data_IF_069800877538
#
_entry.id   IF_069800877538
#
_cell.length_a   1.000
_cell.length_b   1.000
_cell.length_c   1.000
_cell.angle_alpha   90.00
_cell.angle_beta   90.00
_cell.angle_gamma   90.00
#
_symmetry.space_group_name_H-M   'P 1'
#
loop_
_entity.id
_entity.type
_entity.pdbx_description
1 polymer ?
#
# COMPACT_ATOMS: atom_id res chain seq x y z
N UNK A 1 -30.33 -6.20 -11.51
CA UNK A 1 -29.57 -7.25 -12.12
C UNK A 1 -28.43 -6.13 -12.32
N UNK A 2 -26.72 -5.64 -12.70
CA UNK A 2 -26.42 -5.50 -12.93
C UNK A 2 -25.34 -5.71 -14.03
N UNK A 3 -24.70 -5.09 -15.19
CA UNK A 3 -24.37 -5.88 -16.53
C UNK A 3 -23.08 -6.55 -16.50
N UNK A 4 -22.27 -6.11 -15.23
CA UNK A 4 -21.12 -7.52 -14.82
C UNK A 4 -21.77 -8.69 -14.48
N UNK A 5 -22.74 -8.62 -13.51
CA UNK A 5 -23.94 -9.94 -13.31
C UNK A 5 -23.75 -11.26 -14.37
N UNK A 6 -24.03 -10.46 -15.38
CA UNK A 6 -24.70 -11.44 -16.74
C UNK A 6 -23.15 -11.60 -17.60
N UNK A 7 -22.12 -10.73 -17.22
CA UNK A 7 -21.09 -11.50 -17.87
C UNK A 7 -19.39 -12.65 -17.23
N UNK A 8 -19.93 -12.59 -16.38
CA UNK A 8 -19.03 -13.52 -15.47
C UNK A 8 -19.92 -14.58 -14.64
N UNK A 9 -19.03 -15.67 -14.86
CA UNK A 9 -19.49 -16.90 -13.96
C UNK A 9 -19.54 -16.30 -12.13
N UNK A 10 -20.72 -17.47 -11.48
CA UNK A 10 -20.62 -16.66 -10.17
C UNK A 10 -19.08 -16.60 -9.38
N UNK A 11 -18.26 -17.94 -10.00
CA UNK A 11 -16.89 -17.90 -9.03
C UNK A 11 -15.82 -16.73 -9.77
N UNK A 12 -16.38 -16.13 -10.76
CA UNK A 12 -15.46 -15.21 -11.36
C UNK A 12 -15.73 -13.90 -10.48
N UNK A 13 -17.30 -13.68 -10.65
CA UNK A 13 -17.74 -12.41 -9.48
C UNK A 13 -16.87 -12.27 -8.53
N UNK A 14 -17.17 -13.92 -7.54
CA UNK A 14 -16.58 -13.93 -6.20
C UNK A 14 -15.15 -13.55 -6.28
N UNK A 15 -13.99 -13.53 -7.43
CA UNK A 15 -12.82 -13.38 -7.48
C UNK A 15 -12.63 -11.88 -8.05
N UNK A 16 -13.47 -11.57 -8.69
CA UNK A 16 -13.56 -10.05 -9.00
C UNK A 16 -14.28 -9.14 -7.66
N UNK A 17 -14.77 -9.63 -6.84
CA UNK A 17 -15.28 -8.85 -5.79
C UNK A 17 -13.91 -8.50 -4.58
N UNK A 18 -13.22 -9.77 -4.61
CA UNK A 18 -12.26 -10.16 -3.09
C UNK A 18 -10.53 -9.20 -4.00
N UNK A 19 -10.76 -8.84 -5.25
CA UNK A 19 -10.14 -8.37 -6.03
C UNK A 19 -10.02 -6.55 -5.78
N UNK A 20 -11.70 -6.50 -6.10
CA UNK A 20 -12.13 -4.89 -5.92
C UNK A 20 -11.79 -4.65 -4.84
N UNK A 21 -12.15 -5.44 -3.97
CA UNK A 21 -11.69 -4.96 -2.52
C UNK A 21 -10.09 -4.85 -2.06
N UNK A 22 -9.45 -5.60 -2.73
CA UNK A 22 -7.89 -5.15 -2.43
C UNK A 22 -6.97 -4.27 -3.19
N UNK A 23 -7.58 -3.64 -4.37
CA UNK A 23 -6.84 -3.14 -5.62
C UNK A 23 -6.54 -1.70 -5.05
N UNK A 24 -7.48 -1.26 -3.95
CA UNK A 24 -7.38 0.34 -3.17
C UNK A 24 -5.96 0.07 -2.81
N UNK A 25 -6.06 -1.46 -1.84
CA UNK A 25 -5.03 -1.21 -1.06
C UNK A 25 -3.26 -1.43 -1.77
N UNK A 26 -3.72 -2.21 -2.97
CA UNK A 26 -2.50 -2.32 -3.53
C UNK A 26 -1.85 -1.17 -4.55
N UNK A 27 -2.81 -0.33 -4.92
CA UNK A 27 -2.55 0.81 -5.75
C UNK A 27 -1.83 1.90 -4.50
N UNK A 28 -2.23 1.63 -3.40
CA UNK A 28 -1.49 2.51 -2.35
C UNK A 28 -0.31 1.57 -1.77
N UNK A 29 -0.08 0.36 -1.42
CA UNK A 29 0.82 -0.40 -1.29
C UNK A 29 2.24 0.36 -2.21
N UNK A 30 1.73 -0.03 -4.01
CA UNK A 30 2.82 0.74 -4.56
C UNK A 30 3.15 1.78 -4.55
N UNK A 31 2.05 2.52 -4.57
CA UNK A 31 2.92 3.97 -4.21
C UNK A 31 4.05 4.28 -3.38
N UNK A 32 3.23 3.65 -2.09
CA UNK A 32 4.12 3.60 -0.98
C UNK A 32 5.49 3.11 -1.45
N UNK A 33 5.48 2.41 -1.79
CA UNK A 33 6.47 1.36 -2.17
C UNK A 33 7.48 2.15 -2.80
N UNK A 34 7.51 2.85 -4.19
CA UNK A 34 7.48 3.29 -5.08
C UNK A 34 8.23 5.01 -4.38
N UNK A 35 7.55 5.58 -3.83
CA UNK A 35 8.00 6.62 -2.86
C UNK A 35 9.42 6.94 -2.09
N UNK A 36 8.76 5.42 -1.07
CA UNK A 36 10.35 4.89 -0.53
C UNK A 36 11.61 4.91 -0.98
N UNK A 37 11.40 3.98 -2.24
CA UNK A 37 12.58 4.05 -3.34
C UNK A 37 12.73 5.17 -3.73
N UNK A 38 12.12 5.88 -3.85
CA UNK A 38 12.62 7.49 -4.93
C UNK A 38 13.16 8.39 -3.61
N UNK A 39 12.90 8.47 -2.55
CA UNK A 39 13.11 9.39 -1.16
C UNK A 39 14.55 8.80 -0.65
N UNK A 40 14.37 7.38 -0.46
CA UNK A 40 15.99 6.86 -0.06
C UNK A 40 16.89 7.30 -1.14
N UNK A 41 17.02 7.31 -2.77
CA UNK A 41 17.93 7.85 -3.88
C UNK A 41 18.43 8.93 -3.61
N UNK A 42 17.19 9.88 -2.96
CA UNK A 42 17.60 11.31 -3.27
C UNK A 42 17.77 11.47 -1.94
N UNK A 43 17.31 11.11 -0.84
CA UNK A 43 18.37 11.62 0.71
C UNK A 43 19.79 10.59 0.54
N UNK A 44 20.43 10.06 0.15
CA UNK A 44 21.77 9.15 -0.16
C UNK A 44 22.64 9.99 -0.90
N UNK A 45 21.88 11.09 -2.18
CA UNK A 45 22.69 11.72 -2.62
C UNK A 45 23.34 13.12 -2.83
N UNK A 46 21.58 13.58 -1.94
CA UNK A 46 21.71 15.35 -1.52
C UNK A 46 20.99 15.79 -0.29
N UNK A 47 21.75 16.56 0.21
CA UNK A 47 20.80 16.90 1.43
C UNK A 47 19.63 17.81 0.80
N UNK A 48 17.96 17.67 1.82
CA UNK A 48 17.38 18.08 1.06
C UNK A 48 16.22 17.84 2.52
N UNK A 49 14.75 18.69 1.92
CA UNK A 49 14.01 18.32 3.03
C UNK A 49 12.40 17.97 2.74
N UNK A 50 12.84 17.31 1.34
CA UNK A 50 12.13 15.83 0.66
C UNK A 50 11.40 15.35 1.93
N UNK A 51 9.69 14.95 1.59
CA UNK A 51 9.21 14.40 2.51
C UNK A 51 8.55 12.99 1.66
N UNK A 52 8.14 12.21 2.11
CA UNK A 52 7.87 10.69 1.16
C UNK A 52 6.66 11.26 0.47
N UNK A 53 5.69 12.19 0.87
CA UNK A 53 4.33 12.59 0.06
C UNK A 53 4.60 13.56 -0.89
N UNK A 54 5.99 13.55 -1.13
CA UNK A 54 6.25 14.48 -2.56
C UNK A 54 6.94 13.81 -3.54
N UNK A 55 6.56 12.72 -3.45
CA UNK A 55 7.11 11.15 -4.35
C UNK A 55 6.05 10.26 -4.12
N UNK A 56 4.65 10.53 -3.84
CA UNK A 56 3.39 9.54 -3.73
C UNK A 56 2.64 10.26 -5.25
N UNK A 57 1.93 9.81 -5.48
CA UNK A 57 0.57 9.90 -6.49
C UNK A 57 -0.58 10.07 -6.34
N UNK A 58 -0.90 9.02 -5.10
CA UNK A 58 -2.13 9.19 -5.26
C UNK A 58 -2.90 9.98 -3.90
N UNK A 59 -1.97 10.14 -2.99
CA UNK A 59 -2.46 10.46 -2.03
C UNK A 59 -1.53 11.71 -1.03
N UNK A 60 -1.50 12.97 -2.28
CA UNK A 60 -0.42 13.97 -1.53
C UNK A 60 -1.33 14.99 -0.56
N UNK A 61 -2.97 14.69 -0.23
CA UNK A 61 -3.08 15.52 0.85
C UNK A 61 -3.77 14.29 2.32
N UNK A 62 -4.09 13.11 1.78
CA UNK A 62 -4.59 11.96 3.03
C UNK A 62 -3.26 11.31 3.26
N UNK A 63 -1.65 11.26 3.07
CA UNK A 63 -0.59 11.18 3.98
C UNK A 63 -0.88 12.02 5.05
N UNK A 64 -1.78 11.73 6.37
CA UNK A 64 -1.60 12.41 7.54
C UNK A 64 -0.80 11.55 8.60
N UNK A 65 0.51 10.97 8.21
CA UNK A 65 0.93 10.06 8.82
C UNK A 65 2.26 10.71 9.24
N UNK A 66 2.55 11.14 10.50
CA UNK A 66 3.81 11.35 11.23
C UNK A 66 4.46 10.10 10.66
N UNK A 67 5.97 10.39 10.47
CA UNK A 67 7.02 9.36 9.95
C UNK A 67 6.62 8.29 11.30
N UNK A 68 6.41 7.14 10.93
CA UNK A 68 6.45 5.87 12.04
C UNK A 68 7.85 6.15 12.62
N UNK A 69 8.23 6.41 13.62
CA UNK A 69 9.07 5.78 14.59
C UNK A 69 9.33 4.45 14.31
N UNK A 70 10.56 4.66 15.00
CA UNK A 70 11.74 2.83 14.78
C UNK A 70 10.67 1.58 15.56
N UNK A 71 9.76 2.30 16.65
CA UNK A 71 9.15 1.07 17.58
C UNK A 71 7.73 0.90 16.64
N UNK A 72 7.15 1.89 15.93
CA UNK A 72 5.90 1.69 15.59
C UNK A 72 5.54 1.12 14.04
N UNK A 73 7.44 1.10 13.51
CA UNK A 73 7.95 0.42 12.15
C UNK A 73 8.21 -1.01 12.70
N UNK A 74 8.48 -1.40 13.76
CA UNK A 74 9.45 -2.93 14.06
C UNK A 74 7.75 -3.52 14.84
N UNK A 75 6.55 -2.76 15.19
CA UNK A 75 5.57 -3.42 15.38
C UNK A 75 4.48 -3.64 14.05
N UNK A 76 4.34 -3.00 13.19
CA UNK A 76 3.94 -3.39 12.06
C UNK A 76 4.56 -4.85 11.17
N UNK A 77 5.86 -4.73 11.22
CA UNK A 77 6.64 -5.84 10.88
C UNK A 77 6.18 -6.85 11.20
N UNK A 78 6.34 -6.87 12.70
CA UNK A 78 6.03 -8.66 13.19
C UNK A 78 4.66 -8.56 13.44
N UNK A 79 3.78 -7.67 13.35
CA UNK A 79 2.05 -7.92 13.11
C UNK A 79 1.72 -8.94 11.89
N UNK A 80 2.51 -8.28 10.90
CA UNK A 80 2.26 -9.00 9.41
C UNK A 80 2.99 -10.29 9.35
N UNK A 81 4.25 -10.34 10.02
CA UNK A 81 4.79 -11.43 9.85
C UNK A 81 4.34 -12.78 10.82
N UNK A 82 4.13 -12.02 11.92
CA UNK A 82 3.80 -13.00 12.89
C UNK A 82 2.09 -13.75 12.25
N UNK A 83 1.22 -13.00 11.67
CA UNK A 83 -0.12 -12.98 11.42
C UNK A 83 -0.04 -14.36 10.25
N UNK A 84 1.43 -13.62 9.53
CA UNK A 84 1.36 -15.04 8.15
C UNK A 84 2.41 -16.60 8.74
N UNK A 85 2.43 -16.34 9.83
CA UNK A 85 3.14 -17.67 10.58
C UNK A 85 2.43 -18.41 11.57
N UNK A 86 0.87 -17.59 11.69
CA UNK A 86 -0.10 -18.01 12.51
C UNK A 86 -0.69 -18.84 11.62
N UNK A 87 -0.96 -18.90 10.58
CA UNK A 87 -2.08 -19.57 9.63
C UNK A 87 -0.93 -20.31 8.34
N UNK A 88 0.01 -20.95 9.01
CA UNK A 88 1.03 -21.90 8.45
C UNK A 88 0.58 -23.61 9.43
#
# INVERSE_FOLDING_TARGET
MSELENSMSYDEFEYWKAFSTMEPISILREDALGANICKTIIDSQVKNETTLKDFTLWQRDSYVDEEPDVEQTMRNIKAVFGALSAKS
#
